data_IF_827216524736
#
_entry.id   IF_827216524736
#
_cell.length_a   1.000
_cell.length_b   1.000
_cell.length_c   1.000
_cell.angle_alpha   90.00
_cell.angle_beta   90.00
_cell.angle_gamma   90.00
#
_symmetry.space_group_name_H-M   'P 1'
#
loop_
_entity.id
_entity.type
_entity.pdbx_description
1 polymer ?
#
# COMPACT_ATOMS: atom_id res chain seq x y z
N UNK A 1 25.58 -13.26 20.76
CA UNK A 1 25.60 -13.99 19.22
C UNK A 1 24.43 -13.04 18.82
N UNK A 2 25.15 -12.55 17.78
CA UNK A 2 24.06 -11.76 16.56
C UNK A 2 23.14 -12.29 16.38
N UNK A 3 21.96 -12.11 16.89
CA UNK A 3 20.75 -12.21 16.10
C UNK A 3 20.57 -11.86 14.68
N UNK A 4 20.72 -13.06 13.77
CA UNK A 4 20.56 -12.78 12.26
C UNK A 4 19.04 -12.09 11.76
N UNK A 5 19.10 -10.92 11.37
CA UNK A 5 17.29 -10.62 11.46
C UNK A 5 16.84 -11.20 10.20
N UNK A 6 15.85 -11.62 9.95
CA UNK A 6 15.51 -11.96 8.85
C UNK A 6 14.87 -10.91 7.59
N UNK A 7 15.63 -11.12 6.40
CA UNK A 7 15.06 -9.94 4.87
C UNK A 7 14.10 -10.74 4.67
N UNK A 8 12.95 -9.71 4.75
CA UNK A 8 11.63 -10.16 3.75
C UNK A 8 11.78 -9.46 2.27
N UNK A 9 11.35 -10.69 1.26
CA UNK A 9 11.17 -10.26 0.08
C UNK A 9 10.18 -9.89 -0.62
N UNK A 10 9.47 -8.83 -0.97
CA UNK A 10 8.34 -7.69 -1.26
C UNK A 10 8.68 -7.38 -3.17
N UNK A 11 7.50 -8.02 -3.61
CA UNK A 11 7.57 -8.30 -4.69
C UNK A 11 6.18 -7.19 -5.57
N UNK A 12 6.48 -6.09 -6.67
CA UNK A 12 5.72 -5.08 -7.35
C UNK A 12 5.34 -5.07 -8.40
N UNK A 13 5.84 -5.92 -8.62
CA UNK A 13 5.30 -6.71 -10.13
C UNK A 13 3.89 -6.52 -11.35
N UNK A 14 3.05 -7.58 -9.88
CA UNK A 14 1.57 -7.63 -10.29
C UNK A 14 0.80 -5.88 -10.68
N UNK A 15 1.25 -5.01 -9.83
CA UNK A 15 0.83 -3.87 -9.77
C UNK A 15 1.42 -2.44 -9.96
N UNK A 16 3.10 -2.39 -9.76
CA UNK A 16 3.69 -1.88 -10.57
C UNK A 16 3.98 -1.66 -11.93
N UNK A 17 4.29 -3.00 -12.35
CA UNK A 17 4.32 -3.72 -13.37
C UNK A 17 3.63 -3.00 -14.52
N UNK A 18 2.28 -3.37 -14.27
CA UNK A 18 1.68 -3.20 -15.32
C UNK A 18 1.01 -1.71 -15.58
N UNK A 19 1.71 -0.52 -15.00
CA UNK A 19 1.81 0.84 -14.80
C UNK A 19 2.69 1.08 -16.31
N UNK A 20 3.90 0.10 -16.52
CA UNK A 20 4.72 -0.17 -17.68
C UNK A 20 3.95 0.08 -18.82
N UNK A 21 4.21 1.19 -19.98
CA UNK A 21 3.70 1.52 -20.89
C UNK A 21 3.89 0.00 -21.64
N UNK A 22 2.86 -0.74 -22.68
CA UNK A 22 2.48 -1.87 -23.41
C UNK A 22 2.99 -3.12 -22.54
N UNK A 23 2.48 -3.24 -21.15
CA UNK A 23 2.45 -4.24 -20.14
C UNK A 23 1.15 -4.55 -20.12
N UNK A 24 0.14 -5.45 -20.12
CA UNK A 24 -1.22 -5.86 -19.69
C UNK A 24 -1.41 -7.39 -19.45
N UNK A 25 -1.19 -7.44 -17.91
CA UNK A 25 -1.87 -8.86 -17.44
C UNK A 25 -3.13 -8.86 -17.64
N UNK A 26 -3.49 -10.13 -18.00
CA UNK A 26 -5.11 -11.11 -17.72
C UNK A 26 -4.67 -11.02 -16.27
N UNK A 27 -5.97 -12.06 -15.82
CA UNK A 27 -6.02 -12.49 -14.45
C UNK A 27 -5.22 -13.59 -14.55
N UNK A 28 -5.08 -14.57 -15.62
CA UNK A 28 -4.36 -15.47 -15.90
C UNK A 28 -2.86 -15.58 -15.78
N UNK A 29 -2.21 -14.73 -16.28
CA UNK A 29 -1.00 -13.89 -15.98
C UNK A 29 -0.41 -13.85 -14.77
N UNK A 30 -1.48 -12.91 -14.38
CA UNK A 30 -1.09 -12.75 -12.78
C UNK A 30 -1.07 -14.00 -12.08
N UNK A 31 -1.96 -14.88 -11.93
CA UNK A 31 -1.93 -16.09 -11.33
C UNK A 31 -0.41 -17.07 -11.75
N UNK A 32 -0.32 -16.61 -12.73
CA UNK A 32 1.53 -17.15 -13.26
C UNK A 32 2.39 -16.71 -12.98
N UNK A 33 2.66 -15.43 -12.67
CA UNK A 33 3.44 -14.72 -12.09
C UNK A 33 3.28 -15.10 -10.61
N UNK A 34 2.49 -15.14 -10.07
CA UNK A 34 2.42 -15.17 -8.85
C UNK A 34 2.97 -16.54 -8.20
N UNK A 35 2.77 -17.47 -8.61
CA UNK A 35 2.99 -18.81 -8.42
C UNK A 35 4.78 -18.56 -8.98
N UNK A 36 5.04 -17.87 -9.63
CA UNK A 36 6.48 -17.57 -9.94
C UNK A 36 7.45 -17.02 -8.56
N UNK A 37 6.80 -15.81 -8.66
CA UNK A 37 6.82 -15.37 -7.26
C UNK A 37 7.34 -16.46 -5.88
N UNK A 38 6.02 -17.09 -5.50
CA UNK A 38 6.05 -18.17 -4.34
C UNK A 38 7.57 -18.99 -4.81
N UNK A 39 7.46 -19.48 -5.87
CA UNK A 39 8.10 -20.43 -5.77
C UNK A 39 9.93 -20.13 -5.43
N UNK A 40 10.37 -18.51 -5.90
CA UNK A 40 11.46 -18.23 -5.68
C UNK A 40 11.38 -17.83 -4.16
N UNK A 41 10.51 -17.84 -3.80
CA UNK A 41 10.41 -17.62 -2.17
C UNK A 41 10.19 -16.05 -1.93
N UNK A 42 9.58 -15.52 -2.22
CA UNK A 42 9.31 -13.94 -2.01
C UNK A 42 7.83 -14.19 -1.10
N UNK A 43 8.38 -13.36 0.14
CA UNK A 43 7.25 -13.01 1.12
C UNK A 43 6.14 -12.58 0.87
N UNK A 44 5.95 -11.07 0.63
CA UNK A 44 4.91 -10.55 0.24
C UNK A 44 4.65 -10.10 -1.43
N UNK A 45 3.51 -10.53 -2.16
CA UNK A 45 3.70 -10.06 -3.45
C UNK A 45 2.16 -9.16 -3.80
N UNK A 46 2.60 -7.90 -4.03
CA UNK A 46 1.73 -6.82 -4.56
C UNK A 46 0.56 -7.30 -5.38
N UNK A 47 -0.58 -7.50 -5.40
CA UNK A 47 -1.75 -8.23 -6.09
C UNK A 47 -2.36 -7.19 -7.19
N UNK A 48 -2.30 -5.52 -6.68
CA UNK A 48 -3.03 -5.22 -7.56
C UNK A 48 -3.52 -3.82 -7.06
N UNK A 49 -4.42 -3.23 -7.31
CA UNK A 49 -5.61 -2.00 -6.47
C UNK A 49 -7.24 -2.40 -7.04
N UNK A 50 -7.80 -3.52 -6.20
CA UNK A 50 -8.68 -3.90 -6.24
C UNK A 50 -10.01 -2.41 -5.90
N UNK A 51 -11.15 -2.98 -6.84
CA UNK A 51 -11.84 -1.56 -6.94
C UNK A 51 -11.61 -0.36 -7.99
N UNK A 52 -9.90 -0.56 -8.48
CA UNK A 52 -10.22 0.88 -9.24
C UNK A 52 -9.56 0.11 -10.65
N UNK A 53 -9.21 -1.43 -10.62
CA UNK A 53 -9.03 -2.28 -11.88
C UNK A 53 -10.06 -3.25 -11.55
N UNK A 54 -10.75 -3.44 -13.01
CA UNK A 54 -11.34 -4.87 -12.88
C UNK A 54 -10.37 -6.60 -12.78
N UNK A 55 -9.45 -6.43 -13.28
CA UNK A 55 -8.76 -6.99 -13.30
C UNK A 55 -8.18 -7.32 -12.51
N UNK A 56 -7.68 -6.70 -11.69
CA UNK A 56 -6.99 -6.80 -9.63
C UNK A 56 -8.17 -7.06 -8.89
N UNK A 57 -9.46 -6.72 -9.39
CA UNK A 57 -11.03 -7.38 -8.58
C UNK A 57 -10.82 -8.47 -8.64
N UNK A 58 -10.96 -9.28 -9.99
CA UNK A 58 -10.65 -10.33 -10.32
C UNK A 58 -9.80 -11.29 -10.04
N UNK A 59 -8.89 -10.70 -9.85
CA UNK A 59 -7.48 -11.21 -9.61
C UNK A 59 -7.45 -11.86 -8.40
N UNK A 60 -7.80 -10.85 -7.12
CA UNK A 60 -8.35 -11.13 -5.80
C UNK A 60 -9.17 -11.95 -5.33
N UNK A 61 -10.19 -12.33 -6.11
CA UNK A 61 -11.53 -13.14 -6.14
C UNK A 61 -10.93 -14.41 -6.23
N UNK A 62 -9.99 -14.79 -6.64
CA UNK A 62 -9.51 -16.31 -7.02
C UNK A 62 -8.75 -16.64 -5.99
N UNK A 63 -9.31 -18.28 -5.98
CA UNK A 63 -8.58 -19.14 -4.47
C UNK A 63 -7.27 -18.99 -4.93
N UNK A 64 -6.36 -18.76 -3.55
CA UNK A 64 -4.49 -18.89 -3.61
C UNK A 64 -4.06 -20.37 -3.08
N UNK A 65 -3.14 -20.64 -3.55
CA UNK A 65 -2.55 -21.97 -3.66
C UNK A 65 -0.83 -21.25 -3.55
N UNK A 66 -0.54 -20.71 -3.22
CA UNK A 66 0.59 -20.44 -2.80
C UNK A 66 0.69 -19.93 -1.15
N UNK A 67 2.74 -19.94 -0.67
CA UNK A 67 2.69 -19.47 0.61
C UNK A 67 2.55 -18.00 0.54
N UNK A 68 3.09 -17.05 -0.05
CA UNK A 68 3.49 -15.52 -0.17
C UNK A 68 2.28 -14.89 0.50
N UNK A 69 2.10 -14.00 1.22
CA UNK A 69 1.35 -13.45 1.51
C UNK A 69 1.05 -12.07 0.33
N UNK A 70 -0.14 -12.13 -0.22
CA UNK A 70 -1.06 -10.85 -0.66
C UNK A 70 -1.19 -9.84 -0.67
N UNK A 71 -0.65 -8.81 -0.90
CA UNK A 71 -0.97 -7.51 -0.55
C UNK A 71 -1.60 -6.92 -1.45
N UNK A 72 -2.91 -5.93 -1.22
CA UNK A 72 -3.88 -4.86 -1.70
C UNK A 72 -3.42 -3.86 -1.74
N UNK A 73 -3.21 -2.85 -2.59
CA UNK A 73 -2.67 -2.00 -2.66
C UNK A 73 -3.47 -0.72 -3.41
N UNK A 74 -3.77 0.30 -2.08
CA UNK A 74 -4.64 1.03 -2.45
C UNK A 74 -4.49 2.90 -1.53
N UNK A 75 -5.29 3.58 -1.86
CA UNK A 75 -5.41 4.85 -0.98
C UNK A 75 -5.66 4.85 0.27
N UNK A 76 -5.32 5.85 1.32
CA UNK A 76 -6.04 5.81 2.38
C UNK A 76 -7.45 6.50 2.16
N UNK A 77 -8.41 6.47 2.95
CA UNK A 77 -9.47 6.82 3.28
C UNK A 77 -9.47 8.42 2.87
N UNK A 78 -10.57 8.78 2.42
CA UNK A 78 -10.80 10.16 2.32
C UNK A 78 -11.64 10.99 3.45
N UNK A 79 -10.68 11.55 3.65
CA UNK A 79 -11.27 12.95 4.70
C UNK A 79 -12.63 13.67 4.46
N UNK A 80 -13.81 13.81 5.85
CA UNK A 80 -14.26 13.83 5.97
C UNK A 80 -15.89 12.40 5.46
N UNK A 81 -15.19 11.93 5.32
CA UNK A 81 -15.68 10.35 5.55
C UNK A 81 -15.26 9.17 6.04
N UNK A 82 -16.54 8.45 6.59
CA UNK A 82 -16.36 7.64 7.92
C UNK A 82 -15.56 6.36 7.14
N UNK A 83 -15.00 5.96 7.60
CA UNK A 83 -14.27 4.04 7.02
C UNK A 83 -15.31 3.57 6.96
N UNK A 84 -16.15 3.15 7.21
CA UNK A 84 -17.33 2.43 7.04
C UNK A 84 -17.99 2.98 5.58
N UNK A 85 -18.19 3.93 5.21
CA UNK A 85 -18.30 4.73 4.13
C UNK A 85 -17.67 4.95 2.80
N UNK A 86 -16.66 4.85 2.85
CA UNK A 86 -15.78 5.07 2.23
C UNK A 86 -15.80 3.73 1.08
N UNK A 87 -15.85 4.06 0.16
CA UNK A 87 -16.14 2.75 -0.89
C UNK A 87 -14.99 2.19 -1.54
N UNK A 88 -13.64 2.86 -1.66
CA UNK A 88 -12.51 2.67 -2.04
C UNK A 88 -11.47 2.00 -0.84
N UNK A 89 -11.93 2.21 0.55
CA UNK A 89 -11.38 1.43 1.78
C UNK A 89 -12.12 -0.08 1.74
N UNK A 90 -13.75 0.63 1.12
CA UNK A 90 -14.15 -1.00 1.33
C UNK A 90 -13.73 -2.27 0.09
N UNK A 91 -13.72 -1.80 -0.92
CA UNK A 91 -13.10 -2.60 -1.78
C UNK A 91 -11.66 -3.52 -1.35
N UNK A 92 -10.51 -2.25 -0.71
CA UNK A 92 -9.50 -3.29 -0.10
C UNK A 92 -10.06 -3.81 1.28
N UNK A 93 -10.47 -3.95 2.08
CA UNK A 93 -11.03 -4.92 3.18
C UNK A 93 -11.76 -5.68 2.94
N UNK A 94 -12.37 -5.95 1.44
CA UNK A 94 -13.41 -6.97 1.07
C UNK A 94 -12.61 -7.84 0.12
N UNK A 95 -11.18 -7.47 -0.28
CA UNK A 95 -10.59 -7.98 -0.86
C UNK A 95 -9.84 -9.37 -0.67
N UNK A 96 -10.16 -10.41 -1.17
CA UNK A 96 -9.09 -11.56 -0.60
C UNK A 96 -7.56 -11.63 -0.41
N UNK A 97 -7.52 -10.55 0.19
CA UNK A 97 -5.91 -10.84 0.41
C UNK A 97 -5.16 -10.46 2.12
N UNK A 98 -4.61 -10.81 2.24
CA UNK A 98 -3.71 -10.76 3.69
C UNK A 98 -3.35 -9.79 4.17
N UNK A 99 -2.67 -8.97 3.59
CA UNK A 99 -2.25 -7.38 3.72
C UNK A 99 -2.89 -6.14 2.86
N UNK A 100 -2.98 -5.16 3.40
CA UNK A 100 -3.33 -4.22 2.57
C UNK A 100 -1.74 -3.10 3.07
N UNK A 101 -1.70 -2.78 1.33
CA UNK A 101 -0.39 -1.51 1.23
C UNK A 101 -1.60 0.09 0.73
N UNK A 102 -1.60 1.02 1.84
CA UNK A 102 -1.88 2.37 2.05
C UNK A 102 -0.62 2.96 1.30
N UNK A 103 -1.18 3.93 0.08
CA UNK A 103 -0.44 5.25 -0.47
C UNK A 103 -0.99 6.17 0.56
N UNK A 104 -0.13 6.77 1.47
CA UNK A 104 -0.47 8.32 1.56
C UNK A 104 0.51 9.43 1.64
N UNK A 105 0.09 10.29 1.54
CA UNK A 105 0.54 11.95 1.36
C UNK A 105 0.98 11.79 2.81
N UNK A 106 2.35 12.22 2.65
CA UNK A 106 3.65 13.10 3.67
C UNK A 106 4.16 14.37 3.56
N UNK A 107 3.98 15.10 2.25
CA UNK A 107 3.91 16.28 1.89
C UNK A 107 2.87 17.26 1.73
N UNK A 108 3.09 18.39 2.91
CA UNK A 108 1.53 19.10 3.14
C UNK A 108 1.20 20.11 1.59
N UNK A 109 2.06 20.18 1.16
CA UNK A 109 1.81 20.93 -0.27
C UNK A 109 0.43 19.53 -1.43
N UNK A 110 1.30 18.30 -1.11
CA UNK A 110 0.44 17.30 -1.55
C UNK A 110 -0.97 17.60 -1.28
N UNK A 111 -0.92 17.11 0.50
CA UNK A 111 -2.40 17.08 1.39
C UNK A 111 -3.33 18.46 0.41
N UNK A 112 -2.45 19.83 0.85
CA UNK A 112 -3.79 20.99 0.40
C UNK A 112 -3.91 20.41 -1.21
N UNK A 113 -3.18 20.85 -2.33
CA UNK A 113 -3.45 20.92 -3.61
C UNK A 113 -3.81 19.70 -4.24
N UNK A 114 -3.21 18.21 -4.00
CA UNK A 114 -4.34 16.77 -4.52
C UNK A 114 -5.11 16.32 -3.57
N UNK A 115 -5.47 16.30 -2.26
CA UNK A 115 -6.54 15.66 -1.58
C UNK A 115 -7.31 16.64 -1.21
N UNK A 116 -7.12 18.46 -0.93
CA UNK A 116 -8.13 19.40 -0.48
C UNK A 116 -8.27 19.30 0.70
N UNK A 117 -7.74 18.72 1.88
CA UNK A 117 -7.96 18.32 2.95
C UNK A 117 -6.80 19.21 3.73
N UNK A 118 -6.95 19.38 4.73
CA UNK A 118 -6.11 19.63 6.40
C UNK A 118 -5.05 18.94 6.41
N UNK A 119 -4.03 19.20 7.18
CA UNK A 119 -2.79 18.22 7.37
C UNK A 119 -3.42 17.32 8.73
N UNK A 120 -4.03 17.71 9.55
CA UNK A 120 -4.96 16.84 10.95
C UNK A 120 -6.01 15.83 10.24
N UNK A 121 -6.62 16.52 9.01
CA UNK A 121 -7.40 15.76 8.76
C UNK A 121 -7.11 14.19 7.76
N UNK A 122 -5.76 14.66 7.44
CA UNK A 122 -4.75 13.98 6.33
C UNK A 122 -4.56 12.60 7.87
N UNK A 123 -3.97 12.64 8.30
CA UNK A 123 -3.25 12.43 9.83
C UNK A 123 -4.74 11.62 10.20
N UNK A 124 -5.90 11.78 10.60
CA UNK A 124 -6.89 10.87 10.93
C UNK A 124 -6.82 9.70 9.83
N UNK A 125 -7.12 10.43 8.34
CA UNK A 125 -7.25 9.20 7.28
C UNK A 125 -6.04 7.98 7.33
N UNK A 126 -4.64 8.21 7.65
CA UNK A 126 -3.83 7.62 7.99
C UNK A 126 -4.21 6.52 8.79
N UNK A 127 -4.64 7.19 10.01
CA UNK A 127 -4.67 6.26 11.50
C UNK A 127 -5.96 5.17 11.42
N UNK A 128 -6.94 6.11 10.63
CA UNK A 128 -8.10 5.13 10.73
C UNK A 128 -7.94 4.00 9.49
N UNK A 129 -7.73 4.59 8.24
CA UNK A 129 -7.37 3.40 7.22
C UNK A 129 -6.23 2.11 8.03
N UNK A 130 -5.41 2.73 8.43
CA UNK A 130 -4.28 1.62 9.19
C UNK A 130 -5.49 0.23 10.56
N UNK A 131 -6.07 1.26 11.01
CA UNK A 131 -6.73 0.60 12.27
C UNK A 131 -7.93 -0.14 11.65
N UNK A 132 -8.58 0.55 10.16
CA UNK A 132 -9.60 -0.38 9.75
C UNK A 132 -8.90 -2.30 9.45
N UNK A 133 -7.97 -1.93 8.40
CA UNK A 133 -6.82 -3.10 8.08
C UNK A 133 -6.63 -3.91 9.44
N UNK A 134 -6.47 -3.42 10.50
CA UNK A 134 -5.95 -4.03 11.40
C UNK A 134 -7.58 -4.95 11.83
N UNK A 135 -8.41 -4.08 12.42
CA UNK A 135 -9.64 -4.54 12.75
C UNK A 135 -10.67 -5.53 11.32
N UNK A 136 -10.29 -5.82 10.03
CA UNK A 136 -10.52 -6.57 9.33
C UNK A 136 -9.72 -8.08 9.28
N UNK A 137 -8.41 -7.99 10.31
CA UNK A 137 -7.81 -9.15 10.40
C UNK A 137 -6.78 -9.07 9.24
N UNK A 138 -6.25 -7.62 8.81
CA UNK A 138 -5.60 -7.99 7.72
C UNK A 138 -4.39 -7.02 8.15
N UNK A 139 -2.77 -7.36 7.75
CA UNK A 139 -1.28 -6.52 8.19
C UNK A 139 -1.75 -5.42 7.19
N UNK A 140 -1.70 -4.61 8.24
CA UNK A 140 -1.33 -2.65 7.45
C UNK A 140 0.18 -2.90 6.99
N UNK A 141 -0.26 -1.89 5.89
CA UNK A 141 1.68 -1.18 5.23
C UNK A 141 1.38 0.38 4.70
N UNK A 142 2.13 1.00 4.95
CA UNK A 142 2.22 2.19 4.31
C UNK A 142 3.32 2.53 3.44
N UNK A 143 2.88 3.42 2.52
CA UNK A 143 4.04 4.03 1.75
C UNK A 143 3.46 5.29 2.06
N UNK A 144 4.78 6.10 2.55
CA UNK A 144 4.81 7.42 2.83
C UNK A 144 5.36 8.18 1.35
N UNK A 145 4.24 8.74 0.32
CA UNK A 145 4.39 9.34 -1.11
C UNK A 145 5.22 10.76 -0.87
N UNK A 146 6.70 11.14 -1.87
CA UNK A 146 7.26 12.05 -1.52
C UNK A 146 7.56 12.47 0.30
N UNK A 147 8.23 11.18 0.66
CA UNK A 147 8.30 11.41 2.25
C UNK A 147 9.79 12.92 2.15
N UNK A 148 10.61 12.54 1.55
CA UNK A 148 11.59 13.44 1.27
C UNK A 148 11.26 14.66 0.93
N UNK A 149 10.99 14.93 0.07
CA UNK A 149 10.13 16.34 -0.78
C UNK A 149 9.08 16.98 0.74
N UNK A 150 8.63 16.28 1.12
CA UNK A 150 7.70 16.32 2.83
C UNK A 150 8.64 16.91 3.82
N UNK A 151 9.61 15.95 3.87
CA UNK A 151 10.12 16.16 5.11
C UNK A 151 11.10 17.54 5.19
N UNK A 152 11.64 17.81 3.25
CA UNK A 152 12.53 19.07 3.46
C UNK A 152 11.85 20.42 3.65
N UNK A 153 10.64 19.98 3.42
CA UNK A 153 9.48 21.68 3.31
C UNK A 153 8.58 21.41 4.07
N UNK A 154 8.37 20.45 5.28
CA UNK A 154 8.12 20.43 6.64
C UNK A 154 8.47 19.02 7.27
N UNK A 155 9.33 19.18 8.14
CA UNK A 155 9.72 17.60 8.40
C UNK A 155 9.34 17.19 9.50
N UNK A 156 8.14 18.23 10.54
CA UNK A 156 7.65 17.82 11.85
C UNK A 156 6.49 16.95 11.39
N UNK A 157 5.70 17.03 9.93
CA UNK A 157 4.66 16.89 9.46
C UNK A 157 5.26 15.65 8.51
N UNK A 158 5.86 15.56 7.92
CA UNK A 158 6.40 14.32 7.47
C UNK A 158 6.23 13.11 8.48
N UNK A 159 7.34 13.52 9.51
CA UNK A 159 7.48 12.84 10.57
C UNK A 159 5.90 12.25 11.47
N UNK A 160 5.06 13.36 11.31
CA UNK A 160 3.69 12.69 12.08
C UNK A 160 3.07 12.04 11.29
N UNK A 161 3.33 11.84 9.91
CA UNK A 161 2.39 11.05 8.56
C UNK A 161 2.96 9.46 9.10
N UNK A 162 4.27 9.58 9.16
CA UNK A 162 5.22 8.02 9.13
C UNK A 162 4.53 7.75 11.06
N UNK A 163 4.99 8.60 11.82
CA UNK A 163 4.28 8.42 12.97
C UNK A 163 2.75 7.77 13.75
N UNK A 164 1.76 8.29 12.59
CA UNK A 164 0.18 8.32 13.00
C UNK A 164 -0.13 6.12 12.18
N UNK A 165 0.75 6.17 11.21
CA UNK A 165 1.09 5.16 10.44
C UNK A 165 1.43 3.72 11.89
N UNK A 166 2.31 4.32 11.85
CA UNK A 166 3.41 3.35 13.48
C UNK A 166 2.41 2.99 14.35
N UNK A 167 1.98 4.19 14.44
CA UNK A 167 1.04 4.20 16.09
C UNK A 167 -0.07 3.38 16.23
N UNK A 168 -1.01 3.62 14.94
CA UNK A 168 -2.14 3.07 15.01
C UNK A 168 -1.96 1.37 14.45
N UNK A 169 -0.66 0.86 14.07
CA UNK A 169 0.09 -0.54 14.24
C UNK A 169 -0.11 -0.85 12.74
N UNK A 170 0.57 -0.24 11.89
CA UNK A 170 1.39 -0.60 10.38
C UNK A 170 2.26 -1.21 10.82
N UNK A 171 2.44 -2.53 9.97
CA UNK A 171 3.56 -3.67 10.28
C UNK A 171 4.79 -2.85 9.29
N UNK A 172 5.12 -2.49 8.35
CA UNK A 172 5.72 -1.50 7.43
C UNK A 172 5.20 -0.16 6.92
N UNK A 173 6.39 0.87 7.27
CA UNK A 173 6.59 2.32 6.94
C UNK A 173 7.17 2.28 6.18
N UNK A 174 6.59 2.78 4.88
CA UNK A 174 7.90 2.91 3.88
C UNK A 174 7.84 4.15 3.62
N UNK A 175 9.64 4.83 3.23
CA UNK A 175 9.28 6.60 2.91
C UNK A 175 9.91 6.16 1.60
N UNK A 176 8.79 6.94 0.70
CA UNK A 176 9.29 6.55 -0.86
C UNK A 176 10.02 8.22 -1.36
N UNK A 177 10.83 8.07 -2.24
CA UNK A 177 11.00 9.56 -2.49
C UNK A 177 10.48 9.50 -3.59
N UNK A 178 9.41 9.08 -4.27
CA UNK A 178 8.28 9.68 -5.35
C UNK A 178 7.08 8.95 -5.13
N UNK A 179 6.07 8.24 -6.06
CA UNK A 179 4.93 7.98 -4.98
C UNK A 179 4.99 6.50 -5.12
N UNK A 180 5.97 5.96 -5.19
CA UNK A 180 6.23 4.44 -4.35
C UNK A 180 6.60 3.90 -5.88
N UNK A 181 7.10 2.71 -5.88
CA UNK A 181 8.03 1.67 -6.79
C UNK A 181 9.02 2.54 -7.64
N UNK A 182 9.88 3.15 -6.55
CA UNK A 182 11.04 4.02 -6.98
C UNK A 182 12.25 2.91 -6.75
N UNK A 183 12.97 2.21 -8.08
CA UNK A 183 14.00 1.82 -7.67
C UNK A 183 15.19 2.22 -7.35
N UNK A 184 15.94 1.36 -6.23
CA UNK A 184 17.15 1.75 -5.60
C UNK A 184 18.06 2.88 -6.32
N UNK A 185 18.47 2.43 -7.57
CA UNK A 185 18.95 3.07 -9.09
C UNK A 185 18.90 4.94 -9.07
N UNK A 186 17.39 5.21 -8.70
CA UNK A 186 16.66 6.09 -9.18
C UNK A 186 16.76 7.22 -8.03
N UNK A 187 17.38 6.12 -6.78
CA UNK A 187 17.36 7.24 -5.09
C UNK A 187 18.80 8.03 -5.05
#
# INVERSE_FOLDING_TARGET
SMKRERIYLFDTTLRDGQQTPGVDFSVEDKIVIANMLDEFGFDYVEGGYPGANPTDTAFFEKKRTVKSRFVAFGMTKRAGISASNDPGLAALLQANSDCICFVAKSWDYHVRVALGCTNEENLESIRESVEAAKAAGKEPMVDCEHFFDGFKANPEYAMACAKAAHDAGARWVVLCDTNGGTLPSEI
#
